data_IF_562159736637
#
_entry.id   IF_562159736637
#
_cell.length_a   1.000
_cell.length_b   1.000
_cell.length_c   1.000
_cell.angle_alpha   90.00
_cell.angle_beta   90.00
_cell.angle_gamma   90.00
#
_symmetry.space_group_name_H-M   'P 1'
#
loop_
_entity.id
_entity.type
_entity.pdbx_description
1 polymer ?
#
# COMPACT_ATOMS: atom_id res chain seq x y z
N UNK A 1 -21.41 -56.41 -4.45
CA UNK A 1 -20.93 -55.84 -5.62
C UNK A 1 -21.71 -55.35 -6.27
N UNK A 2 -21.86 -54.02 -7.27
CA UNK A 2 -20.78 -53.12 -7.43
C UNK A 2 -21.66 -51.57 -7.85
N UNK A 3 -20.79 -51.16 -7.84
CA UNK A 3 -21.11 -49.53 -8.49
C UNK A 3 -21.44 -48.14 -7.77
N UNK A 4 -20.06 -47.84 -7.10
CA UNK A 4 -20.25 -46.22 -7.22
C UNK A 4 -20.17 -45.27 -8.38
N UNK A 5 -21.58 -45.04 -8.44
CA UNK A 5 -22.43 -43.99 -9.42
C UNK A 5 -21.66 -42.96 -9.29
N UNK A 6 -21.07 -42.42 -10.41
CA UNK A 6 -20.43 -40.63 -11.06
C UNK A 6 -19.83 -40.02 -10.24
N UNK A 7 -18.09 -40.20 -10.14
CA UNK A 7 -17.88 -38.67 -9.47
C UNK A 7 -17.87 -37.39 -10.49
N UNK A 8 -18.68 -36.71 -10.70
CA UNK A 8 -19.29 -36.03 -11.46
C UNK A 8 -18.20 -34.73 -11.56
N UNK A 9 -17.57 -34.54 -12.43
CA UNK A 9 -16.87 -33.20 -12.79
C UNK A 9 -17.17 -31.98 -12.26
N UNK A 10 -17.44 -31.73 -10.69
CA UNK A 10 -17.38 -30.50 -10.81
C UNK A 10 -16.50 -29.36 -11.63
N UNK A 11 -17.06 -28.41 -12.40
CA UNK A 11 -15.55 -27.49 -12.98
C UNK A 11 -15.29 -27.03 -12.17
N UNK A 12 -14.00 -26.35 -11.78
CA UNK A 12 -13.07 -25.68 -10.88
C UNK A 12 -13.39 -24.25 -11.14
N UNK A 13 -14.06 -23.40 -9.90
CA UNK A 13 -13.89 -21.87 -9.93
C UNK A 13 -13.08 -21.59 -10.74
N UNK A 14 -13.41 -20.75 -12.15
CA UNK A 14 -12.84 -19.62 -12.81
C UNK A 14 -11.65 -19.15 -12.16
N UNK A 15 -10.84 -18.52 -13.02
CA UNK A 15 -9.92 -17.95 -11.96
C UNK A 15 -10.20 -16.88 -11.21
N UNK A 16 -10.04 -16.52 -10.50
CA UNK A 16 -10.41 -15.35 -9.52
C UNK A 16 -9.86 -14.05 -10.41
N UNK A 17 -10.68 -13.28 -10.69
CA UNK A 17 -10.38 -12.17 -11.11
C UNK A 17 -9.42 -10.85 -10.21
N UNK A 18 -10.56 -11.04 -8.85
CA UNK A 18 -10.34 -10.04 -8.34
C UNK A 18 -9.09 -10.12 -6.93
N UNK A 19 -8.29 -11.53 -7.15
CA UNK A 19 -7.29 -11.69 -6.91
C UNK A 19 -6.34 -11.42 -7.36
N UNK A 20 -6.44 -11.65 -9.37
CA UNK A 20 -5.18 -11.02 -9.87
C UNK A 20 -5.10 -9.64 -9.89
N UNK A 21 -6.17 -8.47 -10.02
CA UNK A 21 -6.28 -7.41 -9.53
C UNK A 21 -5.42 -6.86 -8.31
N UNK A 22 -5.75 -7.60 -7.32
CA UNK A 22 -4.86 -7.12 -5.72
C UNK A 22 -3.84 -7.89 -5.52
N UNK A 23 -3.33 -8.28 -6.69
CA UNK A 23 -1.61 -8.95 -7.18
C UNK A 23 -1.00 -8.21 -7.76
N UNK A 24 -1.53 -7.36 -9.23
CA UNK A 24 -1.00 -6.71 -9.91
C UNK A 24 -0.87 -5.38 -9.22
N UNK A 25 -1.75 -4.37 -8.22
CA UNK A 25 -2.06 -3.59 -7.58
C UNK A 25 -0.81 -3.72 -6.10
N UNK A 26 -0.37 -5.14 -5.83
CA UNK A 26 0.76 -5.45 -5.08
C UNK A 26 2.55 -4.89 -5.70
N UNK A 27 2.14 -5.90 -6.81
CA UNK A 27 3.37 -5.78 -7.71
C UNK A 27 3.83 -4.25 -8.34
N UNK A 28 2.74 -3.49 -8.11
CA UNK A 28 3.10 -1.76 -8.62
C UNK A 28 3.46 -1.05 -7.46
N UNK A 29 2.68 -1.38 -6.24
CA UNK A 29 3.28 -0.89 -4.92
C UNK A 29 4.15 -1.13 -4.40
N UNK A 30 4.81 -2.56 -4.53
CA UNK A 30 5.78 -3.42 -4.37
C UNK A 30 7.17 -2.35 -5.29
N UNK A 31 6.90 -2.50 -6.15
CA UNK A 31 8.46 -2.01 -7.88
C UNK A 31 8.51 -0.51 -6.89
N UNK A 32 7.12 0.36 -6.83
CA UNK A 32 7.34 1.36 -5.89
C UNK A 32 8.14 2.01 -4.78
N UNK A 33 7.36 0.89 -4.24
CA UNK A 33 8.82 1.15 -2.19
C UNK A 33 9.62 0.78 -2.54
N UNK A 34 10.49 -0.22 -3.43
CA UNK A 34 11.52 -0.48 -3.75
C UNK A 34 12.12 0.41 -4.33
N UNK A 35 11.68 1.53 -5.08
CA UNK A 35 12.63 2.62 -5.81
C UNK A 35 12.43 3.48 -4.74
N UNK A 36 11.34 4.21 -4.66
CA UNK A 36 11.35 5.08 -3.94
C UNK A 36 11.62 5.41 -2.23
N UNK A 37 11.28 4.53 -1.90
CA UNK A 37 12.11 4.41 -0.05
C UNK A 37 13.24 4.21 -0.02
N UNK A 38 14.39 3.65 -0.68
CA UNK A 38 15.59 3.88 -0.27
C UNK A 38 16.33 5.41 -0.76
N UNK A 39 15.58 5.74 -2.08
CA UNK A 39 15.53 7.41 -2.04
C UNK A 39 15.57 8.18 -1.25
N UNK A 40 14.26 8.29 -0.85
CA UNK A 40 14.05 8.28 0.35
C UNK A 40 14.75 9.08 1.62
N UNK A 41 15.26 7.93 2.63
CA UNK A 41 16.22 6.97 3.02
C UNK A 41 17.51 7.73 3.21
N UNK A 42 18.20 7.82 1.52
CA UNK A 42 19.21 8.14 1.60
C UNK A 42 19.26 10.12 1.40
N UNK A 43 17.78 10.65 0.70
CA UNK A 43 18.12 11.92 0.43
C UNK A 43 17.55 12.31 1.94
N UNK A 44 16.64 12.01 2.27
CA UNK A 44 16.63 12.97 4.11
C UNK A 44 16.65 12.49 5.36
N UNK A 45 17.22 11.39 4.64
CA UNK A 45 17.79 10.53 6.18
C UNK A 45 19.56 10.58 6.36
N UNK A 46 20.36 10.91 5.04
CA UNK A 46 21.92 10.73 5.70
C UNK A 46 22.14 12.06 4.98
N UNK A 47 22.05 12.45 2.78
CA UNK A 47 22.68 13.18 2.62
C UNK A 47 22.22 14.90 3.30
N UNK A 48 20.63 14.39 4.07
CA UNK A 48 19.91 16.12 4.44
C UNK A 48 20.74 16.07 5.44
N UNK A 49 20.90 15.57 6.45
CA UNK A 49 21.39 15.81 7.50
C UNK A 49 23.18 15.98 7.37
N UNK A 50 23.65 16.11 6.68
CA UNK A 50 25.28 16.24 5.88
C UNK A 50 24.83 17.25 5.36
N UNK A 51 24.35 18.21 5.07
CA UNK A 51 23.65 19.62 4.36
C UNK A 51 24.78 19.48 3.00
N UNK A 52 24.21 18.50 2.20
CA UNK A 52 25.09 18.05 1.41
C UNK A 52 24.20 18.06 0.07
N UNK A 53 22.53 18.16 -0.07
CA UNK A 53 21.76 18.31 -0.46
C UNK A 53 20.77 19.09 0.30
N UNK A 54 19.74 20.42 -0.68
CA UNK A 54 18.64 20.64 0.33
C UNK A 54 17.61 19.91 0.52
N UNK A 55 17.89 19.07 1.94
CA UNK A 55 16.46 18.76 2.51
C UNK A 55 15.43 19.34 2.90
N UNK A 56 14.56 18.60 3.10
CA UNK A 56 13.36 18.86 3.93
C UNK A 56 13.99 19.99 5.01
N UNK A 57 14.58 20.48 5.51
CA UNK A 57 15.15 21.12 6.83
C UNK A 57 14.04 21.36 7.68
N UNK A 58 14.15 21.31 8.79
CA UNK A 58 12.96 20.80 10.05
C UNK A 58 12.31 22.04 10.20
N UNK A 59 12.34 23.01 9.54
CA UNK A 59 11.81 24.32 9.63
C UNK A 59 10.03 24.20 8.22
N UNK A 60 9.24 24.78 9.02
CA UNK A 60 7.98 24.55 8.59
C UNK A 60 7.71 24.94 7.00
N UNK A 61 9.03 26.15 7.01
CA UNK A 61 8.52 26.92 5.27
C UNK A 61 8.66 26.38 4.72
N UNK A 62 9.73 25.75 4.40
CA UNK A 62 10.37 24.65 3.20
C UNK A 62 9.38 23.62 2.60
N UNK A 63 8.50 22.85 3.93
CA UNK A 63 7.66 21.85 3.47
C UNK A 63 6.72 22.22 3.19
N UNK A 64 5.93 23.82 4.03
CA UNK A 64 4.61 24.56 3.18
C UNK A 64 5.02 24.99 1.96
N UNK A 65 6.19 25.33 1.31
CA UNK A 65 6.40 25.96 -0.02
C UNK A 65 6.19 24.43 -0.92
N UNK A 66 7.31 23.09 -0.66
CA UNK A 66 7.02 22.11 -1.46
C UNK A 66 5.53 21.69 -1.39
N UNK A 67 4.40 21.60 -0.66
CA UNK A 67 3.40 21.50 -0.41
C UNK A 67 2.01 22.47 -1.74
N UNK A 68 2.94 23.40 -1.36
CA UNK A 68 2.16 24.41 -2.63
C UNK A 68 2.13 23.83 -3.70
N UNK A 69 3.19 22.45 -4.58
CA UNK A 69 2.77 22.14 -5.63
C UNK A 69 1.96 21.36 -5.70
N UNK A 70 1.17 21.22 -6.81
CA UNK A 70 0.22 19.87 -6.42
C UNK A 70 0.83 18.59 -7.27
N UNK A 71 1.74 18.41 -7.88
CA UNK A 71 2.44 17.72 -8.09
C UNK A 71 2.88 16.50 -7.23
N UNK A 72 3.64 17.14 -6.44
CA UNK A 72 4.23 16.70 -4.76
C UNK A 72 3.23 16.05 -3.89
N UNK A 73 1.76 16.81 -3.85
CA UNK A 73 0.59 16.71 -3.06
C UNK A 73 0.45 15.07 -3.71
N UNK A 74 0.17 15.00 -5.43
CA UNK A 74 -0.01 13.72 -5.75
C UNK A 74 0.74 12.87 -5.64
N UNK A 75 2.50 13.07 -5.92
CA UNK A 75 3.22 11.97 -5.53
C UNK A 75 3.41 11.62 -3.82
N UNK A 76 2.71 12.21 -3.13
CA UNK A 76 3.14 11.84 -1.72
C UNK A 76 1.67 10.86 -1.27
N UNK A 77 0.52 11.44 -1.92
CA UNK A 77 -0.52 10.56 -2.09
C UNK A 77 -0.39 9.07 -2.39
N UNK A 78 0.58 9.23 -3.61
CA UNK A 78 0.60 7.96 -4.40
C UNK A 78 1.73 6.95 -3.40
N UNK A 79 2.57 7.58 -2.70
CA UNK A 79 3.70 6.77 -2.12
C UNK A 79 2.92 6.20 -0.56
N UNK A 80 2.29 7.39 -0.12
CA UNK A 80 1.38 6.56 1.10
C UNK A 80 0.43 5.83 0.90
N UNK A 81 -0.26 5.42 -0.29
CA UNK A 81 -1.28 4.62 -0.69
C UNK A 81 -0.50 3.09 -1.06
N UNK A 82 0.37 3.42 -1.64
CA UNK A 82 1.46 2.18 -2.15
C UNK A 82 2.20 1.59 -0.78
N UNK A 83 2.23 2.54 0.13
CA UNK A 83 2.77 1.75 1.73
C UNK A 83 1.65 1.19 2.27
N UNK A 84 0.49 1.68 2.54
CA UNK A 84 -0.60 1.46 2.97
C UNK A 84 -1.08 -0.01 2.54
N UNK A 85 -0.99 -0.29 0.94
CA UNK A 85 -1.33 -1.05 0.23
C UNK A 85 -0.62 -1.88 0.62
N UNK A 86 0.79 -2.18 0.56
CA UNK A 86 1.69 -3.14 0.65
C UNK A 86 1.64 -3.54 2.22
N UNK A 87 1.50 -2.69 2.87
CA UNK A 87 1.30 -3.60 4.38
C UNK A 87 -0.10 -3.92 4.21
N UNK A 88 -1.31 -3.84 4.17
CA UNK A 88 -2.58 -4.69 4.21
C UNK A 88 -2.45 -5.48 3.21
N UNK A 89 -1.93 -5.87 2.14
CA UNK A 89 -1.44 -6.90 1.63
C UNK A 89 -0.93 -8.14 2.23
N UNK A 90 0.28 -7.52 2.92
CA UNK A 90 1.24 -8.64 3.44
C UNK A 90 0.65 -8.76 4.87
N UNK A 91 -0.15 -7.78 5.50
CA UNK A 91 -0.67 -8.64 6.42
C UNK A 91 -1.72 -9.61 6.56
N UNK A 92 -2.02 -9.79 5.78
CA UNK A 92 -3.49 -10.39 5.08
C UNK A 92 -3.36 -11.85 5.04
N UNK A 93 -1.31 -12.31 4.85
CA UNK A 93 -1.12 -13.05 4.50
C UNK A 93 -0.53 -13.62 5.76
N UNK A 94 0.04 -12.62 6.79
CA UNK A 94 0.53 -13.29 8.12
C UNK A 94 -0.44 -13.54 9.41
N UNK A 95 -1.56 -12.94 9.20
CA UNK A 95 -3.03 -13.17 10.23
C UNK A 95 -3.17 -14.96 9.29
N UNK A 96 -3.48 -14.92 7.64
CA UNK A 96 -3.52 -16.17 7.62
C UNK A 96 -2.63 -17.41 8.17
N UNK A 97 -1.62 -17.16 7.36
CA UNK A 97 -0.18 -18.04 8.52
C UNK A 97 -0.12 -18.59 9.82
N UNK A 98 -1.05 -17.37 10.73
CA UNK A 98 -1.02 -17.52 12.19
C UNK A 98 -2.39 -18.26 12.45
N UNK A 99 -2.87 -18.80 11.78
CA UNK A 99 -4.19 -19.56 11.96
C UNK A 99 -5.58 -18.74 12.40
N UNK A 100 -5.62 -17.68 12.45
CA UNK A 100 -6.97 -16.87 12.60
C UNK A 100 -8.07 -16.83 11.61
N UNK A 101 -9.50 -17.90 12.18
CA UNK A 101 -10.11 -17.99 11.23
C UNK A 101 -10.94 -16.66 10.98
N UNK A 102 -10.78 -15.89 10.54
CA UNK A 102 -11.41 -14.70 10.01
C UNK A 102 -11.23 -13.81 8.64
N UNK A 103 -11.46 -15.03 7.43
CA UNK A 103 -10.84 -14.28 6.25
C UNK A 103 -11.36 -13.18 6.11
N UNK A 104 -12.33 -12.64 5.96
CA UNK A 104 -13.15 -11.67 5.25
C UNK A 104 -13.06 -10.65 6.41
N UNK A 105 -13.44 -10.42 7.75
CA UNK A 105 -12.98 -9.69 9.12
C UNK A 105 -11.76 -9.11 8.77
N UNK A 106 -11.09 -9.77 9.05
CA UNK A 106 -9.23 -9.55 8.69
C UNK A 106 -9.17 -8.45 7.79
N UNK A 107 -9.53 -8.93 6.38
CA UNK A 107 -9.44 -8.20 4.94
C UNK A 107 -10.17 -6.97 4.85
N UNK A 108 -11.18 -6.66 5.82
CA UNK A 108 -12.48 -5.83 5.45
C UNK A 108 -11.46 -4.57 6.98
N UNK A 109 -10.94 -5.46 7.85
CA UNK A 109 -10.14 -4.47 8.87
C UNK A 109 -9.08 -3.68 8.26
N UNK A 110 -8.37 -4.59 7.32
CA UNK A 110 -6.82 -4.15 6.60
C UNK A 110 -7.08 -3.29 5.73
N UNK A 111 -8.01 -3.47 4.68
CA UNK A 111 -7.86 -2.80 3.60
C UNK A 111 -8.80 -1.49 3.54
N UNK A 112 -9.59 -1.84 4.72
CA UNK A 112 -10.11 -0.32 5.38
C UNK A 112 -9.64 0.40 5.80
N UNK A 113 -8.31 -0.07 6.67
CA UNK A 113 -7.49 0.78 7.50
C UNK A 113 -6.84 1.31 6.29
N UNK A 114 -6.21 0.65 5.64
CA UNK A 114 -5.24 1.15 4.23
C UNK A 114 -5.93 2.19 3.65
N UNK A 115 -7.58 2.20 3.01
CA UNK A 115 -8.83 2.76 2.83
C UNK A 115 -8.70 4.19 3.07
N UNK A 116 -8.74 4.04 4.49
CA UNK A 116 -9.51 5.39 5.25
C UNK A 116 -7.78 5.98 5.53
N UNK A 117 -6.58 5.31 6.06
CA UNK A 117 -5.45 6.12 5.73
C UNK A 117 -5.21 6.83 4.66
N UNK A 118 -5.29 6.26 3.37
CA UNK A 118 -4.80 7.03 2.33
C UNK A 118 -6.18 8.15 2.10
N UNK A 119 -7.23 8.48 2.22
CA UNK A 119 -8.28 9.24 2.41
C UNK A 119 -7.80 10.15 3.49
N UNK A 120 -7.69 9.82 4.42
CA UNK A 120 -7.02 10.73 5.55
C UNK A 120 -5.87 11.62 4.99
N UNK A 121 -5.24 10.92 4.49
CA UNK A 121 -3.92 11.46 4.22
C UNK A 121 -4.29 12.47 2.62
N UNK A 122 -5.17 12.41 1.93
CA UNK A 122 -5.58 12.94 0.37
C UNK A 122 -6.25 14.24 1.44
N UNK A 123 -6.94 14.42 2.69
CA UNK A 123 -7.92 15.13 3.39
C UNK A 123 -6.83 15.78 3.79
N UNK A 124 -5.68 15.13 4.62
CA UNK A 124 -4.91 16.44 5.01
C UNK A 124 -3.98 17.48 3.90
N UNK A 125 -3.44 16.63 2.69
CA UNK A 125 -2.94 17.36 1.60
C UNK A 125 -3.55 18.52 1.44
N UNK A 126 -4.85 18.14 1.19
CA UNK A 126 -5.88 19.21 0.21
C UNK A 126 -6.59 19.82 1.23
N UNK A 127 -6.50 20.07 2.25
CA UNK A 127 -7.44 20.87 2.98
C UNK A 127 -5.93 22.02 3.93
N UNK A 128 -4.51 21.29 3.95
CA UNK A 128 -3.60 22.32 4.37
C UNK A 128 -3.23 23.19 3.15
N UNK A 129 -3.21 24.46 3.65
CA UNK A 129 -2.52 25.20 2.38
C UNK A 129 -1.20 24.78 1.69
#
# INVERSE_FOLDING_TARGET
MSGKEGAGFAPRPGPNRLQGLLWTGFANAAVLGALIVPAHILVQGVLGPLGIVPSFDHRYSTFASALSNPLVKVYLLVVMAASFYLFGHRTRYVIHELGVHGKLAVGVVLYGLAAAATVLAGYLLFTLP
#
